data_IF_570848228814
#
_entry.id   IF_570848228814
#
_cell.length_a   1.000
_cell.length_b   1.000
_cell.length_c   1.000
_cell.angle_alpha   90.00
_cell.angle_beta   90.00
_cell.angle_gamma   90.00
#
_symmetry.space_group_name_H-M   'P 1'
#
loop_
_entity.id
_entity.type
_entity.pdbx_description
1 polymer ?
#
# COMPACT_ATOMS: atom_id res chain seq x y z
N UNK A 1 6.04 -12.84 -1.95
CA UNK A 1 5.56 -13.10 -3.08
C UNK A 1 5.00 -12.23 -3.95
N UNK A 2 5.60 -12.04 -5.46
CA UNK A 2 4.54 -10.71 -6.12
C UNK A 2 3.81 -11.27 -6.69
N UNK A 3 2.82 -11.07 -6.00
CA UNK A 3 1.41 -11.28 -6.51
C UNK A 3 1.62 -9.97 -7.44
N UNK A 4 1.28 -10.74 -8.58
CA UNK A 4 0.65 -9.20 -9.61
C UNK A 4 -0.72 -8.58 -9.33
N UNK A 5 -0.98 -7.57 -9.20
CA UNK A 5 -2.50 -6.85 -8.90
C UNK A 5 -2.36 -6.59 -10.24
N UNK A 6 -3.54 -6.96 -10.88
CA UNK A 6 -4.48 -6.36 -12.32
C UNK A 6 -5.89 -6.96 -11.58
N UNK A 7 -6.48 -6.23 -12.58
CA UNK A 7 -8.40 -5.06 -12.48
C UNK A 7 -8.34 -6.14 -14.49
N UNK A 8 -9.13 -7.13 -14.28
CA UNK A 8 -9.60 -8.14 -15.11
C UNK A 8 -10.49 -6.91 -16.20
N UNK A 9 -10.92 -7.51 -17.56
CA UNK A 9 -11.93 -6.39 -18.21
C UNK A 9 -13.40 -6.97 -18.28
N UNK A 10 -13.70 -7.63 -16.98
CA UNK A 10 -14.72 -8.21 -16.46
C UNK A 10 -15.19 -7.96 -14.83
N UNK A 11 -13.57 -6.75 -14.42
CA UNK A 11 -13.57 -6.26 -13.08
C UNK A 11 -13.71 -4.72 -12.91
N UNK A 12 -14.43 -4.19 -11.83
CA UNK A 12 -13.90 -2.83 -11.42
C UNK A 12 -12.97 -2.71 -10.39
N UNK A 13 -12.11 -1.54 -10.85
CA UNK A 13 -11.30 -1.07 -9.41
C UNK A 13 -12.38 -0.41 -8.76
N UNK A 14 -12.45 -0.17 -7.51
CA UNK A 14 -13.13 0.34 -6.64
C UNK A 14 -12.13 1.42 -5.40
N UNK A 15 -11.85 2.53 -5.51
CA UNK A 15 -11.09 3.01 -4.70
C UNK A 15 -11.53 4.02 -3.54
N UNK A 16 -11.78 3.49 -2.13
CA UNK A 16 -12.94 4.50 -1.27
C UNK A 16 -11.88 5.01 -0.46
N UNK A 17 -12.51 6.80 -0.53
CA UNK A 17 -11.63 7.49 0.11
C UNK A 17 -12.61 8.16 1.34
N UNK A 18 -11.51 8.40 1.78
CA UNK A 18 -12.08 9.19 3.33
C UNK A 18 -13.61 10.22 3.46
N UNK A 19 -13.01 11.34 2.26
CA UNK A 19 -13.94 12.05 2.26
C UNK A 19 -15.60 11.61 1.42
N UNK A 20 -16.37 11.98 2.25
CA UNK A 20 -17.79 11.35 1.54
C UNK A 20 -18.40 11.43 0.09
N UNK A 21 -17.83 12.39 -0.70
CA UNK A 21 -18.32 11.72 -1.82
C UNK A 21 -16.89 11.86 -3.04
N UNK A 22 -16.05 10.96 -2.57
CA UNK A 22 -15.17 10.80 -3.65
C UNK A 22 -14.40 9.49 -3.45
N UNK A 23 -15.31 8.58 -4.59
CA UNK A 23 -14.81 7.33 -4.93
C UNK A 23 -14.40 7.47 -6.37
N UNK A 24 -13.29 6.24 -6.53
CA UNK A 24 -12.84 6.13 -7.96
C UNK A 24 -13.20 4.63 -8.40
N UNK A 25 -14.12 4.75 -9.55
CA UNK A 25 -14.54 3.44 -9.88
C UNK A 25 -14.30 3.55 -11.75
N UNK A 26 -13.30 2.66 -12.07
CA UNK A 26 -13.05 2.18 -13.24
C UNK A 26 -13.11 0.87 -13.66
N UNK A 27 -13.90 0.46 -15.02
CA UNK A 27 -13.49 -0.39 -15.31
C UNK A 27 -12.15 -1.03 -16.01
N UNK A 28 -11.80 -2.56 -15.87
CA UNK A 28 -10.96 -2.93 -16.09
C UNK A 28 -10.88 -2.99 -18.30
N UNK A 29 -9.26 -3.61 -18.41
CA UNK A 29 -8.37 -3.82 -17.99
C UNK A 29 -7.51 -2.99 -17.17
N UNK A 30 -7.21 -3.39 -15.85
CA UNK A 30 -6.32 -1.86 -15.52
C UNK A 30 -5.06 -2.86 -14.77
N UNK A 31 -3.69 -2.11 -14.97
CA UNK A 31 -2.47 -2.78 -14.34
C UNK A 31 -1.91 -1.98 -13.26
N UNK A 32 -1.13 -2.67 -12.55
CA UNK A 32 -0.28 -2.66 -11.34
C UNK A 32 0.10 -1.20 -11.58
N UNK A 33 0.50 -0.66 -12.55
CA UNK A 33 1.26 0.91 -12.81
C UNK A 33 0.43 1.32 -12.66
N UNK A 34 -0.97 1.28 -13.68
CA UNK A 34 -1.96 2.11 -13.75
C UNK A 34 -2.40 2.21 -12.29
N UNK A 35 -2.99 1.45 -11.13
CA UNK A 35 -3.28 1.14 -10.10
C UNK A 35 -2.39 2.35 -9.67
N UNK A 36 -1.02 2.34 -8.82
CA UNK A 36 -0.18 3.18 -8.25
C UNK A 36 -0.09 4.64 -8.99
N UNK A 37 -0.43 5.00 -10.29
CA UNK A 37 -0.65 6.36 -10.71
C UNK A 37 -1.81 6.76 -10.36
N UNK A 38 -3.26 5.97 -10.17
CA UNK A 38 -4.10 6.44 -9.78
C UNK A 38 -4.20 6.71 -8.22
N UNK A 39 -3.74 5.54 -6.99
CA UNK A 39 -3.87 6.13 -5.92
C UNK A 39 -2.44 6.68 -5.63
N UNK A 40 -1.44 7.49 -6.40
CA UNK A 40 -0.57 8.81 -6.05
C UNK A 40 -0.91 9.72 -5.93
N UNK A 41 -2.72 9.88 -7.43
CA UNK A 41 -3.42 11.09 -7.27
C UNK A 41 -4.18 11.29 -6.30
N UNK A 42 -4.92 10.51 -5.72
CA UNK A 42 -5.67 10.63 -4.67
C UNK A 42 -4.96 11.60 -3.16
N UNK A 43 -6.08 12.28 -2.64
CA UNK A 43 -5.46 13.14 -1.64
C UNK A 43 -5.58 11.75 0.34
N UNK A 44 -6.61 11.04 -0.11
CA UNK A 44 -6.78 9.71 1.17
C UNK A 44 -7.27 8.21 0.06
N UNK A 45 -6.93 7.66 1.13
CA UNK A 45 -7.14 5.99 -0.22
C UNK A 45 -7.60 5.52 1.49
N UNK A 46 -8.71 4.86 1.74
CA UNK A 46 -9.06 3.65 2.98
C UNK A 46 -9.08 2.62 2.29
N UNK A 47 -9.61 1.80 1.30
CA UNK A 47 -9.69 0.68 0.70
C UNK A 47 -9.21 0.55 -0.79
N UNK A 48 -9.03 -0.42 -1.41
CA UNK A 48 -9.11 -0.10 -2.24
C UNK A 48 -9.14 -2.14 -2.80
N UNK A 49 -10.66 -1.85 -3.74
CA UNK A 49 -11.55 -2.95 -4.04
C UNK A 49 -11.32 -3.56 -5.36
N UNK A 50 -11.02 -4.80 -5.39
CA UNK A 50 -11.65 -5.39 -7.28
C UNK A 50 -12.43 -6.30 -7.35
N UNK A 51 -13.77 -5.84 -7.77
CA UNK A 51 -15.05 -6.16 -7.91
C UNK A 51 -15.08 -6.88 -9.33
N UNK A 52 -15.59 -8.47 -9.43
CA UNK A 52 -15.67 -8.94 -10.58
C UNK A 52 -17.08 -9.40 -10.65
N UNK A 53 -17.45 -8.64 -12.11
CA UNK A 53 -18.98 -8.57 -12.57
C UNK A 53 -19.48 -9.79 -13.11
N UNK A 54 -18.70 -10.60 -13.05
CA UNK A 54 -19.24 -12.31 -13.60
C UNK A 54 -19.51 -13.26 -12.02
N UNK A 55 -18.78 -13.40 -11.05
CA UNK A 55 -18.95 -14.08 -10.11
C UNK A 55 -19.66 -13.30 -9.22
N UNK A 56 -20.06 -12.08 -9.15
CA UNK A 56 -20.71 -10.63 -7.99
C UNK A 56 -20.00 -10.94 -6.82
N UNK A 57 -18.42 -10.90 -6.90
CA UNK A 57 -17.80 -11.32 -5.94
C UNK A 57 -16.93 -9.93 -5.60
N UNK A 58 -15.79 -9.50 -4.79
CA UNK A 58 -15.15 -8.46 -4.76
C UNK A 58 -13.71 -9.40 -3.73
N UNK A 59 -12.78 -8.76 -4.20
CA UNK A 59 -11.29 -8.91 -3.46
C UNK A 59 -11.11 -7.53 -2.70
N UNK A 60 -10.87 -7.77 -1.63
CA UNK A 60 -10.19 -6.57 -0.82
C UNK A 60 -8.43 -6.81 -1.59
N UNK A 61 -7.89 -5.86 -2.04
CA UNK A 61 -6.50 -5.86 -2.56
C UNK A 61 -5.66 -4.40 -2.09
N UNK A 62 -6.33 -4.15 -1.48
CA UNK A 62 -5.42 -2.92 -0.41
C UNK A 62 -3.75 -3.34 0.57
N UNK A 63 -3.84 -4.69 0.72
CA UNK A 63 -2.60 -5.13 1.56
C UNK A 63 -1.76 -5.34 -0.29
N UNK A 64 -1.59 -5.87 -1.37
CA UNK A 64 -0.99 -6.48 -2.16
C UNK A 64 -0.58 -4.65 -2.76
N UNK A 65 -1.98 -3.90 -2.89
CA UNK A 65 -1.27 -2.46 -3.15
C UNK A 65 -0.12 -1.84 -2.38
N UNK A 66 -0.46 -2.00 -0.53
CA UNK A 66 0.20 -2.00 -0.32
C UNK A 66 1.71 -2.07 0.25
N UNK A 67 2.15 -3.57 0.09
CA UNK A 67 3.22 -4.27 -0.68
C UNK A 67 3.99 -3.40 -1.69
N UNK A 68 3.34 -3.39 -2.43
CA UNK A 68 3.94 -2.61 -3.63
C UNK A 68 4.83 -0.93 -3.05
N UNK A 69 3.72 -0.47 -2.79
CA UNK A 69 3.95 0.82 -2.50
C UNK A 69 5.21 0.97 -1.46
N UNK A 70 5.06 -0.17 0.04
CA UNK A 70 6.42 -0.25 0.61
C UNK A 70 7.37 -0.88 0.01
N UNK A 71 7.65 -1.63 -0.64
CA UNK A 71 8.69 -2.71 -1.38
C UNK A 71 9.12 -1.72 -2.34
N UNK A 72 8.81 -0.37 -2.91
CA UNK A 72 9.36 0.76 -3.40
C UNK A 72 10.56 1.19 -2.93
N UNK A 73 10.30 1.30 -1.35
CA UNK A 73 11.34 2.08 -0.68
C UNK A 73 12.11 1.24 -0.12
N UNK A 74 11.72 0.04 0.17
CA UNK A 74 12.86 -1.46 0.59
C UNK A 74 13.86 -0.85 -0.07
N UNK A 75 13.36 -1.31 -1.57
CA UNK A 75 15.21 -1.15 -2.57
C UNK A 75 15.46 -0.23 -2.59
N UNK A 76 15.41 0.84 -2.11
CA UNK A 76 16.15 2.12 -2.17
C UNK A 76 16.64 2.58 -0.64
N UNK A 77 17.78 0.95 -0.82
CA UNK A 77 18.81 0.62 0.59
C UNK A 77 19.30 2.33 1.30
N UNK A 78 19.23 3.39 0.82
CA UNK A 78 20.14 4.29 1.20
C UNK A 78 19.04 5.26 1.90
N UNK A 79 17.68 5.29 1.84
CA UNK A 79 16.79 6.21 1.62
C UNK A 79 15.28 5.64 2.37
N UNK A 80 15.18 4.92 3.45
CA UNK A 80 13.95 4.75 4.04
C UNK A 80 13.68 5.65 4.74
N UNK A 81 13.26 6.38 4.06
CA UNK A 81 12.38 7.92 4.17
C UNK A 81 10.85 7.34 4.57
N UNK A 82 10.35 6.04 4.76
CA UNK A 82 9.10 5.74 4.39
C UNK A 82 8.16 6.17 5.61
N UNK A 83 8.98 6.30 6.77
CA UNK A 83 7.82 7.17 7.91
C UNK A 83 7.25 8.72 6.83
N UNK A 84 6.46 8.20 6.33
CA UNK A 84 5.63 9.37 6.39
C UNK A 84 4.60 9.75 7.41
N UNK A 85 4.70 11.12 7.93
CA UNK A 85 4.06 11.31 8.97
C UNK A 85 3.00 11.21 9.04
N UNK A 86 2.04 10.96 8.00
CA UNK A 86 0.70 10.52 7.90
C UNK A 86 0.53 9.65 6.75
N UNK A 87 0.74 8.39 6.49
CA UNK A 87 1.00 7.60 5.23
C UNK A 87 -0.86 7.05 4.81
N UNK A 88 -1.11 6.42 3.57
CA UNK A 88 -2.68 6.56 3.40
C UNK A 88 -3.05 5.65 4.54
N UNK A 89 -4.48 5.55 4.65
CA UNK A 89 -5.32 4.87 5.65
C UNK A 89 -5.05 3.75 5.10
N UNK A 90 -4.76 2.68 3.56
CA UNK A 90 -4.77 1.61 3.88
C UNK A 90 -3.16 0.74 3.86
N UNK A 91 -2.27 2.12 4.01
CA UNK A 91 -0.32 1.82 4.71
C UNK A 91 -0.77 1.28 5.55
N UNK A 92 -1.31 2.72 5.93
CA UNK A 92 -0.71 2.78 7.80
C UNK A 92 -1.21 1.43 8.88
N UNK A 93 -2.88 0.77 7.83
CA UNK A 93 -2.88 -0.54 8.84
C UNK A 93 -2.76 -1.76 7.85
N UNK A 94 -1.77 -1.60 6.83
CA UNK A 94 -1.50 -2.79 6.18
C UNK A 94 0.07 -3.61 7.12
N UNK A 95 -0.25 -5.35 6.76
CA UNK A 95 0.92 -5.95 7.22
C UNK A 95 2.40 -5.50 6.55
N UNK A 96 2.05 -4.79 5.41
CA UNK A 96 3.81 -5.02 4.43
C UNK A 96 4.08 -3.69 5.22
N UNK A 97 3.33 -2.26 5.59
CA UNK A 97 4.38 -1.38 6.24
C UNK A 97 4.38 -1.54 7.88
N UNK A 98 3.68 -2.37 8.63
CA UNK A 98 3.74 -2.91 10.08
C UNK A 98 5.51 -4.10 9.95
N UNK A 99 5.68 -4.90 8.84
CA UNK A 99 6.88 -5.57 8.70
C UNK A 99 7.89 -4.18 8.04
N UNK A 100 7.78 -3.03 7.80
CA UNK A 100 9.02 -2.52 7.35
C UNK A 100 9.27 -1.57 8.83
N UNK A 101 8.11 -1.13 9.31
CA UNK A 101 8.38 -0.65 11.28
C UNK A 101 9.42 -1.48 11.18
N UNK A 102 9.01 -3.07 11.89
CA UNK A 102 10.16 -3.92 12.65
C UNK A 102 11.14 -3.81 12.47
N UNK A 103 11.66 -4.11 11.03
CA UNK A 103 13.08 -4.29 10.36
C UNK A 103 13.47 -2.60 10.43
N UNK A 104 12.88 -1.31 10.49
CA UNK A 104 13.59 -0.55 10.72
C UNK A 104 13.66 -0.55 12.42
N UNK A 105 13.63 -0.59 13.16
CA UNK A 105 13.30 -1.00 14.74
C UNK A 105 14.59 -2.04 15.04
N UNK A 106 14.26 -3.40 14.34
CA UNK A 106 15.60 -3.87 14.83
C UNK A 106 16.95 -3.36 14.19
N UNK A 107 16.93 -2.43 13.09
CA UNK A 107 18.03 -1.79 12.83
C UNK A 107 18.81 -1.21 13.71
N UNK A 108 18.00 0.13 14.28
CA UNK A 108 17.73 1.07 15.23
C UNK A 108 18.80 0.28 16.55
N UNK A 109 17.98 -0.78 17.13
CA UNK A 109 18.66 -1.34 18.23
C UNK A 109 19.96 -1.85 17.78
N UNK A 110 20.11 -2.94 16.77
CA UNK A 110 21.57 -3.64 16.55
C UNK A 110 22.69 -2.42 16.08
N UNK A 111 22.24 -0.74 15.99
CA UNK A 111 23.01 0.25 15.90
C UNK A 111 23.71 0.56 16.94
N UNK A 112 25.03 0.30 17.02
CA UNK A 112 26.00 0.46 18.49
C UNK A 112 26.03 2.10 19.00
N UNK A 113 25.74 2.96 18.75
CA UNK A 113 25.37 4.15 18.89
C UNK A 113 23.89 4.13 20.19
N UNK A 114 23.10 3.49 19.34
CA UNK A 114 22.34 3.74 20.81
C UNK A 114 21.61 2.32 21.27
N UNK A 115 22.57 1.41 21.34
CA UNK A 115 22.98 0.39 22.38
C UNK A 115 23.63 0.84 23.73
N UNK A 116 24.37 2.14 23.42
CA UNK A 116 24.92 2.88 24.68
C UNK A 116 23.85 3.54 25.69
N UNK A 117 23.26 4.17 25.06
CA UNK A 117 22.26 4.75 25.59
C UNK A 117 21.63 5.19 26.88
N UNK A 118 21.16 3.08 26.85
CA UNK A 118 19.91 2.35 28.03
C UNK A 118 20.94 1.74 28.95
N UNK A 119 22.00 2.24 29.30
CA UNK A 119 22.36 1.53 30.51
C UNK A 119 22.38 3.04 31.48
#
# INVERSE_FOLDING_TARGET
MNKQVFVGANEILLIVSTYDDDYYAKPGPIDETEIMDIVGQMETVVSILRIDLMSNRYDDISEEVAELYVQKYLDDYDNYYFVEDDPYHFIAHSCAYSDVLDKIEEREYQNPFYSTCQQ
#
